data_IF_171689078099
#
_entry.id   IF_171689078099
#
_cell.length_a   1.000
_cell.length_b   1.000
_cell.length_c   1.000
_cell.angle_alpha   90.00
_cell.angle_beta   90.00
_cell.angle_gamma   90.00
#
_symmetry.space_group_name_H-M   'P 1'
#
loop_
_entity.id
_entity.type
_entity.pdbx_description
1 polymer ?
#
# COMPACT_ATOMS: atom_id res chain seq x y z
N UNK A 1 22.37 12.37 1.59
CA UNK A 1 20.98 12.02 1.29
C UNK A 1 21.83 10.68 1.14
N UNK A 2 20.36 9.87 1.50
CA UNK A 2 20.67 8.20 1.37
C UNK A 2 19.20 7.95 0.50
N UNK A 3 19.10 6.87 -0.55
CA UNK A 3 17.62 6.69 -1.03
C UNK A 3 17.10 5.15 -0.48
N UNK A 4 15.93 5.60 0.15
CA UNK A 4 15.39 4.46 0.56
C UNK A 4 14.98 3.59 -0.48
N UNK A 5 15.65 2.92 -1.20
CA UNK A 5 15.39 2.12 -2.16
C UNK A 5 14.48 0.62 -2.00
N UNK A 6 12.89 0.80 -2.22
CA UNK A 6 12.04 0.22 -2.43
C UNK A 6 11.94 -1.15 -3.00
N UNK A 7 12.90 -0.85 -3.62
CA UNK A 7 12.94 -2.48 -5.10
C UNK A 7 13.66 -3.37 -4.37
N UNK A 8 14.84 -2.72 -3.66
CA UNK A 8 15.60 -3.32 -2.80
C UNK A 8 15.33 -4.31 -1.57
N UNK A 9 14.74 -3.55 -0.71
CA UNK A 9 13.69 -4.32 0.00
C UNK A 9 12.39 -4.78 0.10
N UNK A 10 11.95 -4.18 -1.00
CA UNK A 10 10.68 -5.89 -1.64
C UNK A 10 11.55 -7.44 -1.98
N UNK A 11 12.87 -7.23 -2.74
CA UNK A 11 13.53 -8.04 -3.00
C UNK A 11 13.67 -9.01 -2.15
N UNK A 12 14.45 -8.74 -0.86
CA UNK A 12 14.84 -8.82 0.27
C UNK A 12 13.82 -9.75 0.95
N UNK A 13 12.54 -9.23 1.15
CA UNK A 13 11.29 -9.65 1.82
C UNK A 13 10.52 -10.28 0.97
N UNK A 14 10.81 -10.61 -0.14
CA UNK A 14 10.05 -11.24 -1.12
C UNK A 14 10.85 -12.49 -0.89
N UNK A 15 12.34 -12.88 -0.75
CA UNK A 15 13.05 -14.15 -0.74
C UNK A 15 13.15 -14.48 0.74
N UNK A 16 12.71 -13.37 1.91
CA UNK A 16 12.48 -14.26 3.22
C UNK A 16 10.72 -14.91 2.92
N UNK A 17 9.91 -14.63 2.56
CA UNK A 17 8.67 -14.84 1.82
C UNK A 17 8.54 -16.49 1.26
N UNK A 18 9.35 -16.22 -0.09
CA UNK A 18 9.73 -17.59 -0.77
C UNK A 18 9.60 -18.35 0.50
N UNK A 19 10.97 -18.37 0.99
CA UNK A 19 11.15 -19.50 1.67
C UNK A 19 10.47 -20.26 2.68
N UNK A 20 9.43 -18.92 3.56
CA UNK A 20 8.19 -19.01 4.46
C UNK A 20 7.16 -20.05 3.75
N UNK A 21 7.01 -19.49 2.54
CA UNK A 21 5.77 -20.32 1.61
C UNK A 21 6.19 -21.56 1.39
N UNK A 22 7.33 -21.92 1.29
CA UNK A 22 8.31 -23.36 0.70
C UNK A 22 7.76 -24.31 2.07
N UNK A 23 7.72 -23.50 3.66
CA UNK A 23 7.84 -24.58 4.80
C UNK A 23 6.47 -24.31 5.08
N UNK A 24 5.51 -23.42 4.47
CA UNK A 24 4.39 -23.61 4.62
C UNK A 24 3.63 -24.87 3.86
N UNK A 25 4.06 -24.93 2.58
CA UNK A 25 3.58 -25.83 1.65
C UNK A 25 3.33 -27.22 2.24
N UNK A 26 4.98 -27.39 2.72
CA UNK A 26 5.47 -28.59 3.29
C UNK A 26 4.29 -29.21 4.79
N UNK A 27 3.89 -28.12 5.02
CA UNK A 27 3.02 -28.36 5.94
C UNK A 27 1.52 -28.74 5.51
N UNK A 28 1.25 -28.38 4.47
CA UNK A 28 -0.24 -28.87 3.97
C UNK A 28 -0.66 -27.01 3.22
N UNK A 29 -0.35 -26.24 3.77
CA UNK A 29 -0.06 -24.46 3.66
C UNK A 29 -0.31 -24.41 2.54
N UNK A 30 -0.63 -23.79 1.26
CA UNK A 30 -0.54 -22.79 0.60
C UNK A 30 -1.23 -21.25 0.39
N UNK A 31 -0.45 -20.25 0.85
CA UNK A 31 -1.16 -19.49 1.04
C UNK A 31 -1.97 -18.73 -0.66
N UNK A 32 -2.93 -18.45 -0.56
CA UNK A 32 -3.95 -18.45 -1.56
C UNK A 32 -4.68 -16.61 -2.25
N UNK A 33 -3.59 -15.84 -3.44
CA UNK A 33 -4.33 -14.73 -3.36
C UNK A 33 -5.31 -14.89 -4.72
N UNK A 34 -6.72 -14.77 -4.71
CA UNK A 34 -7.53 -14.12 -5.55
C UNK A 34 -7.08 -12.34 -6.03
N UNK A 35 -7.45 -12.18 -7.30
CA UNK A 35 -7.50 -10.66 -7.79
C UNK A 35 -8.19 -10.71 -8.79
N UNK A 36 -9.27 -9.66 -8.56
CA UNK A 36 -10.54 -9.48 -9.52
C UNK A 36 -9.97 -7.77 -10.35
N UNK A 37 -10.07 -8.20 -11.52
CA UNK A 37 -10.16 -6.96 -12.66
C UNK A 37 -11.10 -6.72 -13.59
N UNK A 38 -11.87 -5.83 -13.11
CA UNK A 38 -12.92 -5.69 -14.21
C UNK A 38 -13.14 -4.13 -14.87
N UNK A 39 -12.46 -4.44 -16.28
CA UNK A 39 -12.63 -3.51 -17.25
C UNK A 39 -11.23 -3.88 -17.87
N UNK A 40 -11.05 -3.21 -19.43
CA UNK A 40 -9.41 -2.82 -19.90
C UNK A 40 -8.46 -1.63 -19.31
N UNK A 41 -8.55 -0.93 -18.08
CA UNK A 41 -7.84 0.11 -18.10
C UNK A 41 -6.08 -0.36 -18.16
N UNK A 42 -5.29 0.17 -19.07
CA UNK A 42 -4.01 -0.48 -19.10
C UNK A 42 -3.44 0.12 -18.06
N UNK A 43 -3.44 0.48 -17.03
CA UNK A 43 -2.86 1.04 -16.01
C UNK A 43 -2.84 -0.33 -14.84
N UNK A 44 -3.94 -0.38 -14.82
CA UNK A 44 -4.44 -1.73 -13.84
C UNK A 44 -3.85 -3.10 -14.11
N UNK A 45 -4.00 -2.96 -15.62
CA UNK A 45 -3.86 -4.38 -16.28
C UNK A 45 -2.20 -4.75 -15.85
N UNK A 46 -1.24 -3.42 -15.93
CA UNK A 46 0.16 -3.69 -15.70
C UNK A 46 0.19 -3.99 -13.96
N UNK A 47 -0.70 -3.45 -12.83
CA UNK A 47 -0.21 -3.53 -11.32
C UNK A 47 -0.56 -4.79 -11.57
N UNK A 48 -2.41 -5.83 -12.10
CA UNK A 48 -2.35 -7.21 -12.01
C UNK A 48 -0.93 -7.55 -12.12
N UNK A 49 -0.58 -7.73 -13.42
CA UNK A 49 -0.19 -8.47 -13.97
C UNK A 49 1.84 -8.62 -12.88
N UNK A 50 1.57 -7.44 -12.41
CA UNK A 50 2.72 -7.50 -11.74
C UNK A 50 2.67 -7.99 -9.74
N UNK A 51 1.21 -8.27 -9.90
CA UNK A 51 1.01 -8.27 -8.75
C UNK A 51 0.66 -9.95 -8.50
N UNK A 52 0.36 -10.73 -9.64
CA UNK A 52 0.27 -12.16 -10.47
C UNK A 52 1.70 -12.40 -10.22
N UNK A 53 2.72 -12.16 -11.19
CA UNK A 53 3.99 -12.82 -10.93
C UNK A 53 4.90 -12.26 -9.62
N UNK A 54 4.38 -11.33 -8.47
CA UNK A 54 5.00 -11.56 -7.44
C UNK A 54 4.52 -12.72 -6.36
N UNK A 55 3.34 -12.88 -6.86
CA UNK A 55 2.66 -13.97 -5.43
C UNK A 55 3.15 -15.23 -6.28
N UNK A 56 3.63 -15.40 -7.25
CA UNK A 56 3.62 -16.86 -8.54
C UNK A 56 5.49 -16.90 -8.20
N UNK A 57 6.16 -15.81 -8.16
CA UNK A 57 7.80 -15.88 -8.02
C UNK A 57 7.93 -16.54 -6.21
N UNK A 58 6.95 -15.96 -5.65
CA UNK A 58 7.24 -16.83 -4.21
C UNK A 58 6.16 -18.02 -3.59
N UNK A 59 5.70 -18.80 -4.51
CA UNK A 59 5.07 -19.82 -4.70
C UNK A 59 3.86 -19.75 -4.17
N UNK A 60 3.22 -19.01 -3.93
CA UNK A 60 1.93 -18.60 -3.37
C UNK A 60 0.74 -19.20 -5.06
N UNK A 61 -0.36 -19.44 -4.30
CA UNK A 61 -1.52 -20.23 -4.93
C UNK A 61 -2.29 -18.51 -5.90
N UNK A 62 -2.00 -18.16 -7.06
CA UNK A 62 -2.57 -17.11 -7.52
C UNK A 62 -3.54 -17.43 -8.87
N UNK A 63 -4.59 -16.79 -8.65
CA UNK A 63 -6.02 -16.33 -9.59
C UNK A 63 -6.39 -15.32 -9.74
N UNK A 64 -6.12 -15.03 -11.43
CA UNK A 64 -6.54 -13.55 -11.93
C UNK A 64 -8.08 -13.80 -12.41
N UNK A 65 -9.24 -13.25 -11.93
CA UNK A 65 -10.26 -13.03 -12.66
C UNK A 65 -10.53 -11.64 -13.37
N UNK A 66 -10.31 -11.97 -15.13
CA UNK A 66 -10.71 -10.89 -15.79
C UNK A 66 -11.95 -10.94 -16.20
N UNK A 67 -12.51 -9.88 -15.24
CA UNK A 67 -14.35 -9.97 -16.07
C UNK A 67 -14.35 -8.26 -16.93
N UNK A 68 -15.52 -8.55 -18.05
CA UNK A 68 -15.57 -7.23 -18.59
C UNK A 68 -16.20 -6.18 -18.36
N UNK A 69 -15.84 -4.88 -18.82
CA UNK A 69 -16.27 -3.89 -18.34
C UNK A 69 -17.75 -3.45 -18.25
N UNK A 70 -18.46 -4.41 -18.87
CA UNK A 70 -20.09 -4.75 -18.86
C UNK A 70 -20.74 -5.59 -17.59
N UNK A 71 -19.32 -6.19 -17.19
CA UNK A 71 -19.89 -6.85 -15.67
C UNK A 71 -20.56 -6.22 -14.74
N UNK A 72 -22.54 -6.82 -14.11
CA UNK A 72 -22.90 -5.95 -13.59
C UNK A 72 -22.37 -5.93 -11.83
N UNK A 73 -22.44 -5.21 -11.05
CA UNK A 73 -22.26 -5.03 -9.56
C UNK A 73 -22.73 -6.10 -9.02
N UNK A 74 -23.95 -7.09 -9.27
CA UNK A 74 -24.45 -7.58 -9.01
C UNK A 74 -23.83 -9.27 -8.80
N UNK A 75 -22.98 -9.20 -10.45
CA UNK A 75 -21.85 -10.79 -10.92
C UNK A 75 -21.31 -10.58 -10.06
N UNK A 76 -20.47 -9.44 -9.96
CA UNK A 76 -18.78 -8.75 -8.74
C UNK A 76 -19.18 -9.54 -7.77
N UNK A 77 -20.10 -8.63 -7.31
CA UNK A 77 -20.54 -9.31 -5.45
C UNK A 77 -20.75 -10.95 -5.47
N UNK A 78 -21.81 -11.60 -6.12
CA UNK A 78 -21.68 -12.55 -6.65
C UNK A 78 -20.20 -13.55 -6.77
N UNK A 79 -19.24 -13.15 -7.72
CA UNK A 79 -18.17 -13.89 -7.52
C UNK A 79 -17.12 -13.63 -6.14
N UNK A 80 -17.16 -11.90 -5.52
CA UNK A 80 -17.03 -11.90 -4.26
C UNK A 80 -17.17 -13.17 -3.33
N UNK A 81 -18.42 -12.97 -3.14
CA UNK A 81 -19.12 -14.13 -2.15
C UNK A 81 -18.51 -15.53 -2.48
N UNK A 82 -18.31 -15.99 -3.47
CA UNK A 82 -17.85 -17.68 -3.83
C UNK A 82 -16.43 -17.37 -3.35
N UNK A 83 -15.41 -16.35 -3.28
CA UNK A 83 -14.21 -16.22 -3.17
C UNK A 83 -14.24 -16.27 -1.34
N UNK A 84 -14.96 -15.50 -1.04
CA UNK A 84 -15.05 -15.74 0.49
C UNK A 84 -15.07 -16.87 1.13
N UNK A 85 -16.06 -17.70 0.25
CA UNK A 85 -16.20 -19.10 1.10
C UNK A 85 -15.58 -20.35 0.09
N UNK A 86 -14.17 -20.10 -0.76
CA UNK A 86 -13.35 -20.81 -1.10
C UNK A 86 -12.07 -21.30 0.09
N UNK A 87 -11.75 -22.04 0.20
CA UNK A 87 -10.78 -22.42 1.39
C UNK A 87 -9.47 -22.36 0.59
N UNK A 88 -8.91 -22.25 -0.66
CA UNK A 88 -8.09 -21.96 -1.07
C UNK A 88 -7.72 -20.54 -1.12
N UNK A 89 -8.74 -19.95 -1.19
CA UNK A 89 -8.28 -18.21 -1.17
C UNK A 89 -8.01 -17.57 0.02
N UNK A 90 -6.97 -16.98 0.39
CA UNK A 90 -6.50 -16.85 1.73
C UNK A 90 -6.58 -15.06 1.83
N UNK A 91 -6.76 -14.08 0.72
CA UNK A 91 -7.22 -13.14 0.26
C UNK A 91 -7.53 -12.96 -0.93
N UNK A 92 -8.26 -12.03 -0.54
CA UNK A 92 -9.00 -10.83 -1.78
C UNK A 92 -8.79 -9.81 -2.56
N UNK A 93 -8.45 -9.20 -3.53
CA UNK A 93 -7.79 -8.03 -3.55
C UNK A 93 -8.92 -7.84 -5.27
N UNK A 94 -9.77 -6.74 -5.24
CA UNK A 94 -10.63 -6.05 -6.26
C UNK A 94 -9.31 -4.77 -6.67
N UNK A 95 -8.78 -4.91 -7.67
CA UNK A 95 -8.37 -3.66 -8.46
C UNK A 95 -9.09 -2.44 -9.23
N UNK A 96 -8.72 -1.71 -7.87
CA UNK A 96 -9.39 -0.14 -8.59
C UNK A 96 -8.60 0.31 -9.80
N UNK A 97 -9.68 1.61 -10.11
CA UNK A 97 -11.11 1.96 -10.03
C UNK A 97 -11.64 0.76 -10.76
N UNK A 98 -12.41 0.93 -10.37
CA UNK A 98 -13.77 0.14 -11.03
C UNK A 98 -14.76 0.69 -12.40
N UNK A 99 -15.52 0.31 -12.96
CA UNK A 99 -16.27 1.46 -13.99
C UNK A 99 -17.31 1.95 -12.72
N UNK A 100 -17.54 2.81 -13.49
CA UNK A 100 -18.77 3.96 -12.91
C UNK A 100 -19.81 3.53 -12.72
N UNK A 101 -20.65 2.45 -13.21
CA UNK A 101 -22.18 1.71 -12.39
C UNK A 101 -21.61 0.64 -11.78
N UNK A 102 -20.99 0.47 -10.96
CA UNK A 102 -20.35 -0.54 -9.77
C UNK A 102 -20.22 0.55 -8.48
N UNK A 103 -20.95 0.04 -7.68
CA UNK A 103 -20.25 0.83 -6.20
C UNK A 103 -19.03 0.22 -5.76
N UNK A 104 -17.90 1.14 -5.39
CA UNK A 104 -16.76 0.65 -5.19
C UNK A 104 -16.73 0.22 -3.12
N UNK A 105 -17.81 1.34 -2.61
CA UNK A 105 -17.73 1.11 -1.06
C UNK A 105 -18.70 -0.58 -1.05
N UNK A 106 -19.59 -0.73 -1.83
CA UNK A 106 -20.07 -1.99 -1.53
C UNK A 106 -19.41 -3.31 -2.09
N UNK A 107 -18.60 -3.06 -3.07
CA UNK A 107 -17.50 -4.36 -3.34
C UNK A 107 -16.96 -4.07 -1.78
N UNK A 108 -15.93 -3.30 -1.59
CA UNK A 108 -14.91 -3.46 -0.60
C UNK A 108 -15.82 -4.26 0.82
N UNK A 109 -17.12 -3.58 0.94
CA UNK A 109 -17.59 -4.06 1.99
C UNK A 109 -18.45 -5.79 1.86
N UNK A 110 -18.40 -5.98 0.67
CA UNK A 110 -19.18 -7.35 0.63
C UNK A 110 -17.36 -8.48 0.23
N UNK A 111 -16.23 -7.91 0.76
CA UNK A 111 -15.01 -8.69 0.58
C UNK A 111 -15.44 -8.98 2.57
N UNK A 112 -14.72 -10.51 2.91
CA UNK A 112 -14.45 -11.28 4.41
C UNK A 112 -13.48 -10.17 4.61
N UNK A 113 -13.20 -9.64 6.06
CA UNK A 113 -12.63 -8.66 6.34
C UNK A 113 -11.33 -9.67 6.48
N UNK A 114 -11.23 -10.56 7.15
CA UNK A 114 -10.26 -11.85 7.09
C UNK A 114 -9.55 -12.12 6.01
N UNK A 115 -9.88 -12.02 4.98
CA UNK A 115 -9.37 -12.07 3.54
C UNK A 115 -8.89 -10.74 2.72
N UNK A 116 -9.80 -9.40 3.13
CA UNK A 116 -9.45 -8.65 2.68
C UNK A 116 -7.87 -8.12 2.88
N UNK A 117 -6.70 -8.50 2.11
CA UNK A 117 -5.58 -7.99 2.03
C UNK A 117 -4.90 -6.92 1.31
N UNK A 118 -6.15 -5.64 1.19
CA UNK A 118 -5.81 -4.89 0.56
C UNK A 118 -5.81 -3.77 1.67
N UNK A 119 -6.44 -4.04 2.95
CA UNK A 119 -6.66 -3.63 4.17
C UNK A 119 -8.06 -1.90 4.28
N UNK A 120 -8.81 -2.72 2.91
CA UNK A 120 -9.61 -0.88 2.87
C UNK A 120 -10.90 -1.43 3.59
N UNK A 121 -11.20 -2.52 3.81
CA UNK A 121 -12.75 -3.06 4.59
C UNK A 121 -12.90 -1.97 5.33
N UNK A 122 -14.11 -1.10 5.76
CA UNK A 122 -14.20 -0.15 7.40
C UNK A 122 -13.74 -1.20 8.72
N UNK A 123 -14.44 -2.38 8.63
CA UNK A 123 -13.98 -3.13 9.69
C UNK A 123 -12.14 -3.03 10.07
N UNK A 124 -11.54 -3.32 8.68
CA UNK A 124 -9.87 -3.22 8.95
C UNK A 124 -9.49 -2.17 9.61
N UNK A 125 -9.68 -1.00 8.85
CA UNK A 125 -9.68 0.31 9.02
C UNK A 125 -10.31 1.00 10.37
N UNK A 126 -10.95 -0.05 10.95
CA UNK A 126 -12.03 0.83 12.62
C UNK A 126 -10.84 -0.16 13.43
N UNK A 127 -10.19 -1.16 13.18
CA UNK A 127 -9.68 -2.20 13.96
C UNK A 127 -7.75 -1.36 14.12
N UNK A 128 -7.52 -0.98 13.31
CA UNK A 128 -6.32 -0.04 12.89
C UNK A 128 -6.11 1.27 13.81
N UNK A 129 -7.56 1.62 13.30
CA UNK A 129 -7.68 3.18 14.48
C UNK A 129 -7.70 2.02 15.89
N UNK A 130 -8.25 1.60 16.09
CA UNK A 130 -8.72 0.58 17.85
C UNK A 130 -7.22 0.01 18.28
N UNK A 131 -6.49 0.37 17.64
CA UNK A 131 -4.97 -0.41 17.92
C UNK A 131 -5.22 -1.79 18.03
N UNK A 132 -6.04 -2.53 17.37
CA UNK A 132 -6.49 -3.99 16.94
C UNK A 132 -5.61 -4.90 15.90
N UNK A 133 -5.26 -5.85 16.13
CA UNK A 133 -4.88 -6.93 14.88
C UNK A 133 -5.36 -7.01 14.20
N UNK A 134 -5.38 -6.60 12.61
CA UNK A 134 -6.08 -6.39 11.69
C UNK A 134 -5.32 -6.71 10.30
N UNK A 135 -5.76 -6.47 9.30
CA UNK A 135 -5.31 -6.35 7.78
C UNK A 135 -5.17 -4.44 7.91
N UNK A 136 -3.77 -4.39 7.59
CA UNK A 136 -3.35 -2.90 7.37
C UNK A 136 -3.43 -2.67 5.20
N UNK A 137 -3.74 -1.17 5.70
CA UNK A 137 -3.47 -0.74 4.10
C UNK A 137 -2.04 -1.39 3.22
N UNK A 138 -2.04 -1.73 2.03
CA UNK A 138 -0.70 -2.53 2.09
C UNK A 138 0.28 -1.00 1.55
N UNK A 139 -0.19 0.06 1.11
CA UNK A 139 1.11 1.09 0.75
C UNK A 139 1.07 1.66 2.35
N UNK A 140 0.55 1.96 3.50
CA UNK A 140 0.78 2.47 4.69
C UNK A 140 2.23 1.82 5.30
N UNK A 141 1.35 0.45 4.79
CA UNK A 141 2.26 -0.70 5.70
C UNK A 141 3.90 -0.79 5.35
N UNK A 142 3.75 -0.66 3.64
CA UNK A 142 5.46 -0.70 3.01
C UNK A 142 5.85 0.59 3.74
N UNK A 143 5.16 1.66 3.60
CA UNK A 143 5.73 3.23 4.24
C UNK A 143 6.66 2.35 5.34
N UNK A 144 6.06 2.43 6.69
CA UNK A 144 6.53 1.97 7.63
C UNK A 144 7.72 1.22 7.55
N UNK A 145 7.52 -0.13 6.61
CA UNK A 145 9.13 -0.39 6.27
C UNK A 145 10.34 -0.09 5.78
N UNK A 146 9.80 1.04 5.00
CA UNK A 146 10.70 1.93 3.96
C UNK A 146 11.25 3.06 5.58
N UNK A 147 10.42 3.26 6.10
CA UNK A 147 10.58 4.55 8.14
C UNK A 147 11.50 3.55 8.49
N UNK A 148 11.23 2.23 8.45
CA UNK A 148 12.44 1.46 9.53
C UNK A 148 13.26 1.38 8.72
N UNK A 149 13.28 1.13 8.34
CA UNK A 149 15.30 1.24 7.14
C UNK A 149 15.98 2.21 6.88
N UNK A 150 15.50 3.29 7.28
CA UNK A 150 16.03 4.60 7.50
C UNK A 150 16.87 4.44 9.16
N UNK A 151 16.34 3.56 10.34
CA UNK A 151 16.71 3.40 11.72
C UNK A 151 16.59 4.69 12.07
N UNK A 152 15.27 5.30 11.78
CA UNK A 152 14.92 6.56 12.60
C UNK A 152 14.14 5.83 13.68
N UNK A 153 14.04 6.36 15.06
CA UNK A 153 13.27 6.16 16.03
C UNK A 153 12.25 7.18 15.46
N UNK A 154 10.80 6.93 15.31
CA UNK A 154 9.61 7.73 15.26
C UNK A 154 9.41 8.20 16.67
N UNK A 155 9.66 7.98 18.24
CA UNK A 155 9.11 8.28 19.36
C UNK A 155 9.61 9.67 19.51
N UNK A 156 8.33 10.93 19.47
CA UNK A 156 8.42 12.17 19.45
C UNK A 156 9.01 12.70 18.72
N UNK A 157 8.75 12.00 17.07
CA UNK A 157 9.24 12.99 15.68
C UNK A 157 7.95 13.62 15.77
N UNK A 158 8.01 14.94 14.98
CA UNK A 158 6.89 15.18 13.86
C UNK A 158 6.64 14.37 12.33
N UNK A 159 6.02 13.62 12.67
CA UNK A 159 5.71 13.08 11.52
C UNK A 159 4.18 14.09 10.66
N UNK A 160 4.58 14.44 9.55
CA UNK A 160 3.60 15.49 8.42
C UNK A 160 2.79 14.13 7.55
N UNK A 161 1.73 14.54 6.93
CA UNK A 161 1.08 13.85 5.91
C UNK A 161 0.38 14.39 5.01
N UNK A 162 0.99 14.65 3.90
CA UNK A 162 -0.05 15.44 2.59
C UNK A 162 -0.55 14.99 2.40
N UNK A 163 -2.08 14.88 2.27
CA UNK A 163 -3.28 13.64 1.77
C UNK A 163 -3.82 13.18 2.70
N UNK A 164 -5.18 12.64 2.63
CA UNK A 164 -6.17 12.80 3.76
C UNK A 164 -7.17 11.46 3.08
N UNK A 165 -6.54 10.80 2.12
CA UNK A 165 -7.25 9.47 1.18
C UNK A 165 -7.60 8.29 2.65
N UNK A 166 -8.80 7.37 2.42
CA UNK A 166 -9.17 6.31 3.22
C UNK A 166 -7.66 5.06 2.92
N UNK A 167 -7.44 5.41 1.70
CA UNK A 167 -6.59 3.97 1.84
C UNK A 167 -4.90 4.47 2.13
N UNK A 168 -4.51 5.82 1.98
CA UNK A 168 -3.00 6.15 2.39
C UNK A 168 -3.06 6.72 3.31
N UNK A 169 -3.60 8.21 3.34
CA UNK A 169 -3.40 9.38 4.60
C UNK A 169 -3.87 9.00 5.76
N UNK A 170 -4.85 8.89 6.00
CA UNK A 170 -5.62 8.04 7.64
C UNK A 170 -4.88 7.12 7.80
N UNK A 171 -4.59 5.87 7.49
CA UNK A 171 -4.19 4.77 7.72
C UNK A 171 -2.77 5.28 7.95
N UNK A 172 -2.08 5.89 7.49
CA UNK A 172 -0.72 6.02 7.76
C UNK A 172 -0.75 7.08 9.25
N UNK A 173 -1.56 8.00 8.90
CA UNK A 173 -1.16 8.52 10.53
C UNK A 173 -1.66 7.50 11.42
N UNK A 174 -2.53 6.77 11.82
CA UNK A 174 -2.39 5.67 12.77
C UNK A 174 -1.30 4.63 12.92
N UNK A 175 -0.93 4.86 12.19
CA UNK A 175 0.05 4.21 12.25
C UNK A 175 1.37 4.57 12.72
N UNK A 176 1.61 6.03 12.22
CA UNK A 176 2.60 6.63 12.97
C UNK A 176 2.59 7.33 13.90
N UNK A 177 1.52 7.78 14.43
CA UNK A 177 0.81 7.91 15.73
C UNK A 177 1.23 6.78 16.95
N UNK A 178 0.84 4.71 16.09
CA UNK A 178 1.55 3.85 17.14
C UNK A 178 2.48 4.04 17.36
N UNK A 179 3.47 3.92 16.41
CA UNK A 179 4.80 4.70 16.63
C UNK A 179 5.27 5.79 17.67
N UNK A 180 4.39 6.20 18.19
CA UNK A 180 4.60 6.89 19.38
C UNK A 180 5.33 8.35 18.45
N UNK A 181 4.86 8.67 17.09
CA UNK A 181 5.16 9.98 16.37
C UNK A 181 4.01 11.42 16.42
N UNK A 182 4.51 12.29 16.69
CA UNK A 182 3.01 13.82 16.51
C UNK A 182 2.50 13.51 15.19
N UNK A 183 1.52 13.36 15.06
CA UNK A 183 1.06 13.49 13.76
C UNK A 183 0.66 14.48 13.24
N UNK A 184 0.47 15.12 12.01
CA UNK A 184 -0.17 16.22 11.55
C UNK A 184 -0.71 15.78 10.13
N UNK A 185 -2.02 15.46 9.83
CA UNK A 185 -2.54 15.35 8.33
C UNK A 185 -3.04 16.69 7.50
N UNK A 186 -2.48 16.75 6.44
CA UNK A 186 -2.36 18.07 5.80
C UNK A 186 -3.11 17.27 4.64
N UNK A 187 -4.36 18.44 3.77
CA UNK A 187 -4.57 18.13 2.87
C UNK A 187 -4.69 19.78 2.23
N UNK A 188 -5.55 19.78 0.82
CA UNK A 188 -6.07 20.84 0.16
C UNK A 188 -6.60 22.74 0.84
N UNK A 189 -7.06 22.56 1.79
CA UNK A 189 -8.22 23.01 2.89
C UNK A 189 -6.54 24.10 3.65
N UNK A 190 -5.67 23.80 4.44
CA UNK A 190 -4.92 23.69 4.77
C UNK A 190 -4.08 24.73 4.89
N UNK A 191 -4.07 25.68 5.83
CA UNK A 191 -3.45 27.36 5.60
C UNK A 191 -1.87 27.04 5.58
N UNK A 192 -0.60 28.10 5.06
CA UNK A 192 0.22 28.17 5.05
C UNK A 192 1.01 26.46 5.08
N UNK A 193 0.47 25.62 3.86
CA UNK A 193 0.81 24.51 3.97
C UNK A 193 2.56 24.03 3.92
N UNK A 194 3.35 24.59 3.30
CA UNK A 194 4.94 24.52 3.17
C UNK A 194 5.50 24.50 4.68
N UNK A 195 4.65 25.49 5.44
CA UNK A 195 5.22 25.96 6.74
C UNK A 195 4.99 24.68 7.72
N UNK A 196 3.20 24.10 7.87
CA UNK A 196 3.41 23.18 8.39
C UNK A 196 4.37 22.06 7.90
N UNK A 197 4.67 21.36 6.76
CA UNK A 197 5.26 20.88 6.35
C UNK A 197 6.77 20.51 6.70
N UNK A 198 7.26 21.75 6.67
CA UNK A 198 8.73 22.06 7.01
C UNK A 198 8.87 21.81 8.39
N UNK A 199 7.91 21.74 9.65
CA UNK A 199 8.25 21.15 10.77
C UNK A 199 8.23 19.66 10.31
N UNK A 200 8.37 18.27 10.14
CA UNK A 200 8.37 17.25 9.54
C UNK A 200 9.88 17.04 10.04
N UNK A 201 10.27 16.00 11.27
CA UNK A 201 10.93 14.98 10.96
C UNK A 201 10.78 13.71 9.72
N UNK A 202 9.42 13.31 9.37
CA UNK A 202 8.73 12.53 8.20
C UNK A 202 7.83 13.36 7.76
N UNK A 203 8.04 13.01 6.51
CA UNK A 203 7.43 14.03 5.66
C UNK A 203 6.48 12.89 4.86
N UNK A 204 5.40 12.45 4.72
CA UNK A 204 4.68 11.83 3.54
C UNK A 204 4.14 12.50 2.83
N UNK A 205 3.92 11.99 1.44
CA UNK A 205 3.61 13.17 0.33
C UNK A 205 2.44 11.83 -0.65
N UNK A 206 1.06 11.71 -0.55
CA UNK A 206 0.35 11.44 -0.75
C UNK A 206 -0.62 12.09 -1.66
N UNK A 207 -0.38 12.75 -2.40
CA UNK A 207 -1.88 13.70 -2.89
C UNK A 207 -2.08 13.36 -4.66
N UNK A 208 -1.37 12.55 -5.40
CA UNK A 208 -0.95 12.27 -6.91
C UNK A 208 -0.98 13.52 -7.56
N UNK A 209 -0.13 14.16 -7.23
CA UNK A 209 0.20 15.87 -7.86
C UNK A 209 1.45 15.78 -8.26
N UNK A 210 2.16 15.75 -9.76
CA UNK A 210 3.51 15.52 -10.11
C UNK A 210 4.23 16.86 -9.66
N UNK A 211 5.80 16.75 -8.62
CA UNK A 211 6.47 17.74 -8.56
C UNK A 211 5.91 19.32 -7.76
N UNK A 212 5.02 18.75 -6.98
CA UNK A 212 3.85 19.84 -6.17
C UNK A 212 5.07 19.98 -4.86
N UNK A 213 5.50 18.82 -4.05
CA UNK A 213 6.27 19.44 -2.99
C UNK A 213 8.06 19.60 -3.18
N UNK A 214 7.90 21.40 -3.06
CA UNK A 214 9.51 21.68 -3.31
C UNK A 214 10.37 21.59 -2.46
N UNK A 215 11.21 22.72 -1.95
CA UNK A 215 12.44 22.57 -0.62
C UNK A 215 11.91 23.45 0.09
N UNK A 216 10.94 24.42 0.28
CA UNK A 216 10.11 25.08 1.18
C UNK A 216 9.26 24.29 1.83
N UNK A 217 8.69 22.66 1.60
CA UNK A 217 7.80 22.66 1.93
C UNK A 217 8.82 21.42 3.30
N UNK A 218 10.64 21.08 3.31
CA UNK A 218 10.96 20.32 3.59
C UNK A 218 11.88 20.74 4.57
N UNK A 219 12.04 20.43 5.34
CA UNK A 219 13.08 20.39 6.76
C UNK A 219 14.38 19.51 6.27
N UNK A 220 15.64 20.77 6.50
CA UNK A 220 16.40 19.84 6.73
C UNK A 220 16.75 18.71 7.13
N UNK A 221 17.57 17.78 6.65
CA UNK A 221 17.47 16.31 7.74
C UNK A 221 16.58 15.41 7.84
N UNK A 222 15.31 15.95 7.15
CA UNK A 222 13.95 14.86 7.22
C UNK A 222 14.10 14.08 6.47
N UNK A 223 13.31 12.56 7.03
CA UNK A 223 12.82 11.38 6.05
C UNK A 223 12.00 11.94 5.10
N UNK A 224 12.12 12.01 3.77
CA UNK A 224 10.78 12.09 2.88
C UNK A 224 10.33 10.81 2.03
N UNK A 225 9.07 9.96 2.39
CA UNK A 225 8.57 9.68 1.71
C UNK A 225 7.40 9.92 0.65
N UNK A 226 8.15 9.78 -0.55
CA UNK A 226 7.26 9.95 -1.92
C UNK A 226 5.99 9.12 -2.31
N UNK A 227 5.12 9.13 -2.11
CA UNK A 227 3.92 8.05 -2.73
C UNK A 227 3.23 7.92 -4.22
N UNK A 228 3.69 9.43 -4.72
CA UNK A 228 2.94 9.81 -6.10
C UNK A 228 3.63 8.68 -7.24
N UNK A 229 2.58 8.46 -7.71
CA UNK A 229 2.45 8.04 -9.25
C UNK A 229 2.20 8.60 -10.33
N UNK A 230 2.68 9.46 -11.09
CA UNK A 230 2.10 10.62 -11.86
C UNK A 230 2.94 10.46 -13.31
N UNK A 231 2.84 10.94 -14.34
CA UNK A 231 3.37 11.21 -15.50
C UNK A 231 3.64 12.40 -15.18
N UNK A 232 4.87 13.17 -16.25
CA UNK A 232 5.54 14.23 -16.55
C UNK A 232 4.77 14.25 -18.21
N UNK A 233 5.36 15.90 -18.73
CA UNK A 233 4.76 15.84 -20.06
C UNK A 233 5.39 14.59 -20.86
N UNK A 234 6.92 14.40 -20.23
CA UNK A 234 7.40 12.99 -21.60
C UNK A 234 6.94 11.78 -21.02
N UNK A 235 5.93 11.54 -20.85
CA UNK A 235 5.22 10.35 -20.16
C UNK A 235 6.19 9.58 -19.00
N UNK A 236 7.23 10.38 -18.61
CA UNK A 236 8.07 9.49 -17.65
C UNK A 236 7.32 9.46 -16.26
N UNK A 237 7.94 8.47 -15.58
CA UNK A 237 6.74 8.60 -14.46
C UNK A 237 7.88 9.43 -12.77
N UNK A 238 7.23 10.41 -12.58
CA UNK A 238 7.39 10.88 -11.05
C UNK A 238 6.61 11.02 -10.19
N UNK A 239 7.44 11.35 -9.02
CA UNK A 239 6.51 11.86 -7.59
C UNK A 239 5.45 12.63 -7.61
N UNK A 240 5.29 12.51 -6.21
CA UNK A 240 4.49 14.05 -5.74
C UNK A 240 5.59 15.11 -5.18
N UNK A 241 6.96 14.03 -5.08
CA UNK A 241 7.81 15.58 -5.01
C UNK A 241 8.63 15.87 -5.97
N UNK A 242 9.50 17.34 -5.78
CA UNK A 242 10.43 17.71 -7.05
C UNK A 242 11.48 16.80 -6.51
N UNK A 243 12.41 15.63 -6.61
CA UNK A 243 12.92 14.96 -6.53
C UNK A 243 14.44 16.05 -6.27
N UNK A 244 14.96 16.66 -7.41
CA UNK A 244 16.17 17.32 -7.62
C UNK A 244 16.28 18.48 -6.70
N UNK A 245 15.32 18.84 -6.21
CA UNK A 245 14.95 20.01 -5.52
C UNK A 245 15.64 20.01 -4.15
N UNK A 246 14.35 18.92 -3.55
CA UNK A 246 13.96 18.39 -2.36
C UNK A 246 15.17 17.65 -1.63
N UNK A 247 15.73 16.56 -2.97
CA UNK A 247 16.73 15.48 -2.01
C UNK A 247 18.39 16.04 -1.28
N UNK A 248 18.82 17.11 -2.07
CA UNK A 248 19.96 17.57 -1.00
C UNK A 248 19.34 18.17 0.11
N UNK A 249 18.22 17.83 1.08
CA UNK A 249 17.68 18.50 1.92
C UNK A 249 17.69 17.59 2.86
N UNK A 250 17.31 16.27 1.78
CA UNK A 250 16.88 14.89 3.11
C UNK A 250 18.02 14.40 3.50
N UNK A 251 17.65 13.39 4.84
CA UNK A 251 18.58 11.96 4.87
C UNK A 251 18.63 11.53 4.31
N UNK A 252 17.17 10.94 4.08
CA UNK A 252 16.97 9.63 3.68
C UNK A 252 15.37 10.34 2.45
N UNK A 253 15.48 9.73 1.53
CA UNK A 253 14.22 9.89 0.33
C UNK A 253 13.69 8.40 -0.42
N UNK A 254 12.69 8.49 -0.58
CA UNK A 254 12.42 7.43 -1.55
C UNK A 254 12.01 7.42 -3.05
N UNK A 255 12.97 7.07 -4.23
CA UNK A 255 12.90 7.06 -5.36
C UNK A 255 11.37 7.01 -6.44
N UNK A 256 10.94 7.83 -7.08
CA UNK A 256 10.23 7.40 -7.75
C UNK A 256 10.31 7.36 -9.37
N UNK A 257 10.64 5.99 -9.59
CA UNK A 257 9.83 4.83 -9.71
C UNK A 257 10.78 3.98 -8.83
N UNK A 258 10.37 3.27 -7.63
CA UNK A 258 11.33 1.83 -7.50
C UNK A 258 11.49 2.16 -5.66
N UNK A 259 10.32 3.53 -4.93
CA UNK A 259 10.24 3.60 -3.99
C UNK A 259 9.18 2.86 -3.13
N UNK A 260 8.26 3.58 -3.04
CA UNK A 260 6.71 2.97 -2.45
C UNK A 260 6.06 1.93 -2.96
N UNK A 261 6.07 1.54 -4.36
CA UNK A 261 5.24 0.76 -5.35
C UNK A 261 5.48 -0.31 -5.24
N UNK A 262 7.22 -1.10 -5.16
CA UNK A 262 7.19 -2.33 -4.68
C UNK A 262 6.95 -2.72 -3.85
N UNK A 263 7.08 -1.71 -2.60
CA UNK A 263 6.46 -2.06 -0.86
C UNK A 263 5.15 -2.74 -1.16
N UNK A 264 3.97 -1.73 -1.79
CA UNK A 264 2.69 -2.44 -2.41
C UNK A 264 2.54 -3.45 -2.24
N UNK A 265 3.30 -4.29 -3.55
CA UNK A 265 2.94 -5.60 -3.55
C UNK A 265 3.50 -6.41 -3.16
N UNK A 266 4.49 -6.18 -2.14
CA UNK A 266 5.12 -6.60 -1.16
C UNK A 266 4.11 -7.32 0.06
N UNK A 267 3.70 -5.79 0.38
CA UNK A 267 3.05 -6.27 1.76
C UNK A 267 1.79 -6.61 1.25
N UNK A 268 1.44 -6.75 0.01
CA UNK A 268 0.09 -7.71 -0.19
C UNK A 268 0.33 -9.32 -0.13
N UNK A 269 1.55 -9.75 -0.17
CA UNK A 269 2.23 -10.44 -0.58
C UNK A 269 2.01 -11.21 0.93
N UNK A 270 2.72 -10.61 1.55
CA UNK A 270 2.86 -10.94 3.35
C UNK A 270 0.91 -10.58 3.97
N UNK A 271 0.44 -9.75 3.64
CA UNK A 271 -0.80 -10.27 4.08
C UNK A 271 -1.15 -10.98 3.80
N UNK A 272 -1.29 -11.52 2.87
CA UNK A 272 -2.10 -13.26 1.77
C UNK A 272 -1.52 -14.14 2.89
N UNK A 273 -0.27 -14.42 3.32
CA UNK A 273 0.91 -15.34 4.22
C UNK A 273 0.01 -15.06 5.65
N UNK A 274 -0.18 -13.98 6.04
CA UNK A 274 -0.82 -13.56 7.58
C UNK A 274 -2.10 -14.29 7.67
N UNK A 275 -2.88 -14.05 6.35
CA UNK A 275 -3.96 -14.26 6.51
C UNK A 275 -4.07 -16.13 6.65
N UNK A 276 -3.48 -16.49 5.67
CA UNK A 276 -3.43 -18.06 5.27
C UNK A 276 -3.13 -18.63 6.84
N UNK A 277 -2.11 -18.31 7.68
CA UNK A 277 -1.33 -18.72 8.37
C UNK A 277 -2.59 -18.20 10.26
N UNK A 278 -3.94 -17.45 9.84
CA UNK A 278 -4.32 -17.14 10.89
C UNK A 278 -5.79 -17.91 10.72
N UNK A 279 -6.02 -18.46 9.59
CA UNK A 279 -7.02 -19.43 9.14
C UNK A 279 -6.75 -20.35 9.62
N UNK A 280 -5.50 -21.07 9.65
CA UNK A 280 -5.16 -22.35 10.13
C UNK A 280 -4.30 -22.04 11.48
N UNK A 281 -4.57 -21.38 11.92
CA UNK A 281 -3.75 -21.72 13.60
C UNK A 281 -2.80 -21.70 13.51
N UNK A 282 -1.47 -21.43 12.37
CA UNK A 282 -0.42 -21.81 12.30
C UNK A 282 0.38 -20.34 12.63
N UNK A 283 1.65 -20.94 13.88
CA UNK A 283 2.05 -19.79 13.82
C UNK A 283 3.77 -19.78 13.62
#
# INVERSE_FOLDING_TARGET
MELLNGKELAQKLQQEMTQEVTELKEKGLQPGLAVILVGEDPASQVYVRNKERAANNIGMYSVVYRLPETTSEADLITKIEELNHDDKVHGILVQLPLPKHINEDLVLDTIDPAKDVDGFHPMNLGNLFAGKPTMIPCTPAGIMELIKLSGLDLAGKNAVIIGRSNIVGKPMAHLLLQANATVTICHSKTKDLPKVAKQADVLVVAIGRANFVTADFVKEGAVVIDVGINRDESNKLTGDVKFDEVAPLTSYITPVPGGVGPMTITMLMRQTIDAAKRKENVR
#
